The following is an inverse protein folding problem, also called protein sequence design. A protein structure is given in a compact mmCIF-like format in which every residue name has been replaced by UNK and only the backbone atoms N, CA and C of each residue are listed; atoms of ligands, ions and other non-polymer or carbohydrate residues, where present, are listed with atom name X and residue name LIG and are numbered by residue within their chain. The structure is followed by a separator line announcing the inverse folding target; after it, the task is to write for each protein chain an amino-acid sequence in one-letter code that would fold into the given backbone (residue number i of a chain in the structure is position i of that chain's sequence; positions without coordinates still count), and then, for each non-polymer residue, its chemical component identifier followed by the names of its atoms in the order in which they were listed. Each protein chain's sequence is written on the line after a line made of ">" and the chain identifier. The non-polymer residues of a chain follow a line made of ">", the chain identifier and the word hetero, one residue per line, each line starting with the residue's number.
data_IF_544266506258
#
_entry.id   IF_544266506258
#
_cell.length_a   1.000
_cell.length_b   1.000
_cell.length_c   1.000
_cell.angle_alpha   90.00
_cell.angle_beta   90.00
_cell.angle_gamma   90.00
#
_symmetry.space_group_name_H-M   'P 1'
#
loop_
_entity.id
_entity.type
_entity.pdbx_description
1 polymer ?
#
# COMPACT_ATOMS: atom_id res chain seq x y z
N UNK A 1 3.32 3.01 -17.81
CA UNK A 1 4.10 1.71 -18.14
C UNK A 1 4.56 2.47 -19.72
N UNK A 2 3.50 2.62 -21.14
CA UNK A 2 4.02 2.56 -22.45
C UNK A 2 5.66 3.54 -22.58
N UNK A 3 5.56 4.95 -21.65
CA UNK A 3 6.59 5.69 -21.82
C UNK A 3 8.13 4.85 -21.47
N UNK A 4 7.58 4.50 -20.24
CA UNK A 4 8.84 4.16 -19.64
C UNK A 4 9.20 2.45 -20.29
N UNK A 5 8.62 1.69 -20.33
CA UNK A 5 8.85 0.37 -21.24
C UNK A 5 9.80 0.81 -22.87
N UNK A 6 9.01 2.26 -23.71
CA UNK A 6 9.74 2.38 -24.19
C UNK A 6 11.06 3.36 -24.53
N UNK A 7 11.42 3.77 -22.98
CA UNK A 7 12.41 4.94 -22.75
C UNK A 7 13.38 3.75 -21.98
N UNK A 8 13.29 2.77 -21.62
CA UNK A 8 14.01 2.36 -20.64
C UNK A 8 15.79 1.41 -21.29
N UNK A 9 15.55 1.10 -22.32
CA UNK A 9 16.99 0.92 -22.62
C UNK A 9 17.73 1.91 -23.28
N UNK A 10 16.90 3.25 -23.10
CA UNK A 10 17.74 4.93 -23.43
C UNK A 10 18.35 5.05 -22.06
N UNK A 11 17.44 4.97 -20.93
CA UNK A 11 17.34 5.45 -19.56
C UNK A 11 18.46 4.85 -18.62
N UNK A 12 18.47 3.19 -19.06
CA UNK A 12 19.03 2.83 -17.96
C UNK A 12 19.86 2.97 -17.51
N UNK A 13 21.01 3.14 -18.85
CA UNK A 13 22.60 3.31 -17.97
C UNK A 13 22.38 4.79 -17.01
N UNK A 14 21.89 5.66 -17.22
CA UNK A 14 21.43 6.99 -16.24
C UNK A 14 21.18 6.91 -14.77
N UNK A 15 19.84 6.50 -15.17
CA UNK A 15 19.41 5.89 -13.72
C UNK A 15 19.85 5.09 -13.26
N UNK A 16 20.67 3.76 -13.46
CA UNK A 16 21.39 2.74 -12.70
C UNK A 16 22.43 2.82 -12.47
N UNK A 17 23.28 3.99 -12.73
CA UNK A 17 24.34 5.10 -12.55
C UNK A 17 23.92 5.79 -11.42
N UNK A 18 23.17 6.54 -11.42
CA UNK A 18 22.59 7.66 -10.68
C UNK A 18 21.59 6.78 -8.94
N UNK A 19 20.94 6.17 -8.99
CA UNK A 19 20.28 5.45 -8.36
C UNK A 19 21.10 4.24 -7.58
N UNK A 20 22.11 3.56 -8.42
CA UNK A 20 22.87 2.29 -8.28
C UNK A 20 23.63 2.17 -6.56
N UNK A 21 24.02 3.18 -6.37
CA UNK A 21 23.88 3.51 -4.69
C UNK A 21 23.14 3.61 -3.53
N UNK A 22 22.01 3.54 -4.00
CA UNK A 22 20.95 3.91 -2.82
C UNK A 22 19.96 2.44 -3.29
N UNK A 23 20.07 1.58 -4.01
CA UNK A 23 19.25 0.52 -4.27
C UNK A 23 20.37 -0.40 -5.00
N UNK A 24 21.02 -1.30 -3.48
CA UNK A 24 21.78 -2.74 -4.06
C UNK A 24 20.78 -3.78 -3.80
N UNK A 25 21.02 -4.17 -5.50
CA UNK A 25 19.60 -5.53 -5.37
C UNK A 25 18.31 -5.27 -6.64
N UNK A 26 18.69 -3.52 -7.51
CA UNK A 26 17.59 -3.49 -8.33
C UNK A 26 18.01 -3.31 -9.40
N UNK A 27 18.08 -4.07 -11.00
CA UNK A 27 18.34 -5.17 -12.04
C UNK A 27 17.42 -4.28 -13.74
N UNK A 28 16.35 -4.07 -12.66
CA UNK A 28 15.01 -4.25 -14.01
C UNK A 28 14.32 -2.99 -13.62
N UNK A 29 13.45 -2.61 -14.48
CA UNK A 29 12.33 -1.25 -14.22
C UNK A 29 11.63 -1.80 -13.33
N UNK A 30 11.42 -2.86 -13.05
CA UNK A 30 10.18 -3.80 -12.50
C UNK A 30 10.19 -3.97 -10.75
N UNK A 31 11.45 -3.39 -10.85
CA UNK A 31 12.12 -3.46 -8.90
C UNK A 31 12.13 -2.01 -8.71
N UNK A 32 11.94 -1.10 -9.32
CA UNK A 32 11.62 0.33 -8.75
C UNK A 32 9.86 0.38 -8.77
N UNK A 33 9.80 0.97 -7.90
CA UNK A 33 8.27 1.38 -7.17
C UNK A 33 8.15 2.47 -8.33
N UNK A 34 7.10 2.73 -9.47
CA UNK A 34 6.40 3.27 -10.03
C UNK A 34 5.91 4.52 -9.59
N UNK A 35 6.04 5.95 -9.45
CA UNK A 35 5.45 6.55 -8.86
C UNK A 35 4.76 7.71 -10.26
N UNK A 36 3.36 7.63 -10.20
CA UNK A 36 2.86 8.92 -11.16
C UNK A 36 3.01 10.05 -10.61
N UNK A 37 4.01 10.83 -11.43
CA UNK A 37 4.05 12.25 -11.03
C UNK A 37 2.50 12.73 -12.35
N UNK A 38 1.25 13.11 -11.87
CA UNK A 38 -0.14 13.60 -12.18
C UNK A 38 0.10 15.28 -11.86
N UNK A 39 -0.17 15.89 -12.63
CA UNK A 39 -0.68 17.04 -12.67
C UNK A 39 -1.24 17.38 -11.05
N UNK A 40 -1.23 18.86 -10.88
CA UNK A 40 -1.86 19.11 -9.52
C UNK A 40 -3.00 19.29 -9.25
N UNK A 41 -4.04 19.57 -10.47
CA UNK A 41 -5.92 19.48 -10.22
C UNK A 41 -5.81 17.67 -10.41
N UNK A 42 -5.26 17.28 -10.96
CA UNK A 42 -5.84 15.62 -10.29
C UNK A 42 -5.63 15.10 -8.74
N UNK A 43 -4.32 15.57 -8.49
CA UNK A 43 -3.72 15.68 -7.07
C UNK A 43 -5.18 16.35 -5.89
N UNK A 44 -5.52 17.12 -6.61
CA UNK A 44 -6.87 18.14 -5.70
C UNK A 44 -7.65 17.23 -5.62
N UNK A 45 -8.67 16.85 -7.11
CA UNK A 45 -9.56 15.98 -7.02
C UNK A 45 -9.60 15.01 -6.22
N UNK A 46 -7.85 13.85 -6.51
CA UNK A 46 -7.95 12.77 -5.42
C UNK A 46 -7.70 13.07 -4.06
N UNK A 47 -7.47 14.74 -3.32
CA UNK A 47 -7.53 14.70 -1.96
C UNK A 47 -9.24 15.00 -1.46
N UNK A 48 -9.47 15.10 -2.66
CA UNK A 48 -11.06 15.93 -2.37
C UNK A 48 -11.60 14.59 -2.27
N UNK A 49 -11.72 13.32 -3.14
CA UNK A 49 -12.31 11.74 -3.19
C UNK A 49 -12.11 11.36 -2.02
N UNK A 50 -10.54 11.40 -1.35
CA UNK A 50 -9.98 10.59 -0.32
C UNK A 50 -10.29 11.22 1.16
N UNK A 51 -10.34 12.88 0.91
CA UNK A 51 -11.11 13.54 2.45
C UNK A 51 -12.84 12.87 2.14
N UNK A 52 -13.43 12.75 1.51
CA UNK A 52 -14.65 12.24 1.43
C UNK A 52 -14.40 10.39 2.06
N UNK A 53 -14.13 9.90 1.43
CA UNK A 53 -13.62 8.26 1.95
C UNK A 53 -13.10 8.19 3.20
N UNK A 54 -12.41 9.31 4.03
CA UNK A 54 -12.00 8.93 5.17
C UNK A 54 -13.30 9.14 6.51
N UNK A 55 -14.23 9.72 6.28
CA UNK A 55 -15.65 9.80 7.17
C UNK A 55 -16.31 8.39 7.23
N UNK A 56 -16.05 7.70 6.25
CA UNK A 56 -16.60 6.70 6.43
C UNK A 56 -16.00 5.09 6.34
N UNK A 57 -14.51 5.17 5.67
CA UNK A 57 -13.85 4.15 5.63
C UNK A 57 -13.81 3.35 7.13
N UNK A 58 -13.55 4.22 8.36
CA UNK A 58 -13.60 3.53 9.80
C UNK A 58 -14.88 2.57 10.44
N UNK A 59 -15.70 3.35 9.53
CA UNK A 59 -17.01 2.03 10.26
C UNK A 59 -17.32 1.11 9.02
N UNK A 60 -16.34 0.59 7.75
CA UNK A 60 -16.37 -0.22 6.64
C UNK A 60 -15.76 -1.43 6.85
N UNK A 61 -14.54 -0.71 7.78
CA UNK A 61 -13.36 -2.08 8.12
C UNK A 61 -13.22 -2.39 9.27
N UNK A 62 -12.46 -3.45 8.92
CA UNK A 62 -12.25 -4.51 10.34
C UNK A 62 -11.46 -3.55 11.77
N UNK A 63 -12.07 -3.27 12.69
CA UNK A 63 -11.44 -3.16 14.15
C UNK A 63 -10.31 -3.03 14.34
N UNK A 64 -9.53 -4.65 13.56
CA UNK A 64 -8.25 -5.47 13.39
C UNK A 64 -7.60 -4.35 12.42
N UNK A 65 -7.71 -3.16 11.80
CA UNK A 65 -7.12 -3.15 10.56
C UNK A 65 -6.87 -1.30 11.16
N UNK A 66 -5.76 -1.00 11.39
CA UNK A 66 -4.60 -0.09 11.61
C UNK A 66 -4.03 0.63 10.56
N UNK A 67 -3.62 0.49 9.91
CA UNK A 67 -3.27 1.18 8.82
C UNK A 67 -4.51 1.93 8.04
N UNK A 68 -3.86 2.91 7.32
CA UNK A 68 -4.66 4.49 6.88
C UNK A 68 -6.29 4.87 7.49
N UNK A 69 -6.35 4.26 8.92
CA UNK A 69 -7.51 4.74 9.55
C UNK A 69 -7.23 6.10 10.28
N UNK A 70 -8.17 7.03 10.17
CA UNK A 70 -8.17 8.42 11.18
C UNK A 70 -8.01 7.90 12.94
N UNK A 71 -7.41 8.66 13.41
CA UNK A 71 -7.38 8.30 15.04
C UNK A 71 -6.50 7.28 15.19
N UNK A 72 -6.26 5.99 13.96
CA UNK A 72 -5.24 4.98 14.08
C UNK A 72 -3.99 5.03 14.53
N UNK A 73 -3.18 4.94 15.56
CA UNK A 73 -1.45 4.46 15.17
C UNK A 73 -0.39 3.45 14.26
N UNK A 74 0.42 3.39 14.34
CA UNK A 74 0.66 2.11 13.87
C UNK A 74 1.98 1.69 15.46
N UNK A 75 2.02 2.82 16.64
CA UNK A 75 1.95 1.95 17.42
C UNK A 75 1.56 0.60 18.04
N UNK A 76 0.02 1.21 17.99
CA UNK A 76 -1.21 0.50 18.54
C UNK A 76 -1.21 -1.14 17.65
N UNK A 77 -1.26 -0.63 16.48
CA UNK A 77 -0.72 -2.02 16.04
C UNK A 77 0.75 -2.78 16.62
N UNK A 78 1.45 -2.59 16.72
CA UNK A 78 2.66 -3.21 16.97
C UNK A 78 2.17 -3.68 18.89
N UNK A 79 1.70 -2.62 19.65
CA UNK A 79 1.88 -3.08 20.61
C UNK A 79 0.34 -4.21 20.82
N UNK A 80 -0.70 -4.07 20.30
CA UNK A 80 -1.61 -5.57 20.05
C UNK A 80 -1.11 -6.46 19.78
N UNK A 81 0.14 -6.74 18.71
CA UNK A 81 0.44 -7.90 18.18
C UNK A 81 1.73 -8.10 19.11
N UNK A 82 2.47 -7.53 20.12
CA UNK A 82 3.24 -7.88 20.71
C UNK A 82 2.31 -8.39 22.10
N UNK A 83 1.70 -7.69 22.53
CA UNK A 83 0.83 -8.46 23.78
C UNK A 83 -0.30 -9.48 23.28
N UNK A 84 -0.45 -9.83 22.20
CA UNK A 84 -0.97 -10.78 21.49
C UNK A 84 0.25 -12.04 21.82
N UNK A 85 1.50 -12.35 21.34
CA UNK A 85 2.41 -12.96 21.45
C UNK A 85 2.90 -13.88 22.78
N UNK A 86 3.30 -11.90 23.43
CA UNK A 86 3.08 -12.55 25.01
C UNK A 86 2.54 -13.45 25.60
N UNK A 87 1.50 -13.04 25.57
CA UNK A 87 0.13 -13.82 26.22
C UNK A 87 -0.33 -15.21 25.75
N UNK A 88 0.04 -15.43 24.67
CA UNK A 88 0.35 -17.42 23.73
C UNK A 88 1.56 -18.05 24.55
N UNK A 89 2.53 -16.91 24.73
CA UNK A 89 4.45 -17.26 25.68
C UNK A 89 3.31 -18.08 26.42
N UNK A 90 2.92 -16.82 27.50
CA UNK A 90 2.72 -17.31 28.58
C UNK A 90 1.67 -18.41 29.43
N UNK A 91 0.77 -18.34 28.25
CA UNK A 91 -0.01 -19.47 28.29
C UNK A 91 0.34 -20.95 27.87
N UNK A 92 1.52 -20.85 27.56
CA UNK A 92 1.92 -22.32 26.58
C UNK A 92 1.14 -22.86 25.43
N UNK A 93 0.37 -21.64 24.81
CA UNK A 93 -0.48 -22.45 23.92
C UNK A 93 0.10 -22.28 22.40
N UNK A 94 0.30 -23.20 21.95
CA UNK A 94 0.92 -23.43 20.37
C UNK A 94 0.24 -22.69 19.80
N UNK A 95 0.99 -21.40 18.81
CA UNK A 95 0.07 -20.86 17.67
C UNK A 95 1.13 -20.57 17.02
N UNK A 96 0.67 -19.96 15.26
CA UNK A 96 1.21 -19.50 14.11
C UNK A 96 1.15 -18.68 14.13
N UNK A 97 2.38 -17.43 13.93
CA UNK A 97 2.23 -16.29 12.78
C UNK A 97 2.43 -16.16 11.99
N UNK A 98 1.38 -15.54 11.19
CA UNK A 98 1.89 -15.46 9.85
C UNK A 98 2.25 -14.26 9.27
N UNK A 99 3.29 -13.68 8.61
CA UNK A 99 3.75 -12.61 7.88
C UNK A 99 2.82 -12.45 6.71
N UNK A 100 2.17 -12.26 6.02
CA UNK A 100 1.87 -11.99 4.92
C UNK A 100 1.78 -10.36 4.33
N UNK A 101 2.76 -10.12 2.90
CA UNK A 101 2.53 -8.95 2.24
C UNK A 101 2.21 -9.87 0.62
N UNK A 102 1.87 -8.49 0.36
CA UNK A 102 1.17 -8.26 -0.70
C UNK A 102 2.30 -7.66 -1.64
N UNK A 103 2.83 -8.22 -2.69
CA UNK A 103 3.41 -8.05 -3.96
C UNK A 103 2.93 -6.60 -5.45
N UNK A 104 3.47 -5.06 -4.68
CA UNK A 104 2.71 -4.61 -5.91
C UNK A 104 1.86 -4.13 -5.80
N UNK A 105 0.57 -4.11 -4.65
CA UNK A 105 -0.34 -4.15 -3.97
C UNK A 105 -1.89 -3.05 -5.13
N UNK A 106 -0.18 -1.83 -5.64
CA UNK A 106 -1.37 -0.76 -6.03
C UNK A 106 -0.91 -1.31 -7.55
N UNK A 107 -0.49 -1.77 -8.40
CA UNK A 107 -0.27 -2.19 -9.87
C UNK A 107 -1.22 -3.48 -10.33
N UNK A 108 -1.36 -4.63 -9.03
CA UNK A 108 -2.52 -5.78 -9.28
C UNK A 108 -3.70 -5.74 -9.39
N UNK A 109 -3.99 -4.45 -8.64
CA UNK A 109 -5.14 -4.19 -8.39
C UNK A 109 -6.30 -3.93 -9.62
N UNK A 110 -7.39 -5.21 -9.39
CA UNK A 110 -8.89 -5.69 -10.34
C UNK A 110 -9.75 -4.67 -10.13
N UNK A 111 -9.63 -3.68 -11.32
CA UNK A 111 -10.52 -2.30 -11.47
C UNK A 111 -12.13 -2.56 -11.04
N UNK A 112 -12.43 -3.87 -11.43
CA UNK A 112 -14.11 -4.32 -11.99
C UNK A 112 -14.50 -4.68 -9.93
N UNK A 113 -13.57 -5.01 -9.22
CA UNK A 113 -13.77 -5.67 -8.15
C UNK A 113 -13.63 -4.65 -7.22
N UNK A 114 -12.56 -3.50 -7.59
CA UNK A 114 -12.45 -2.15 -6.92
C UNK A 114 -14.09 -1.31 -7.09
N UNK A 115 -14.57 -1.73 -8.36
CA UNK A 115 -16.06 -0.96 -8.94
C UNK A 115 -17.39 -1.19 -8.47
N UNK A 116 -17.19 -3.03 -8.08
CA UNK A 116 -18.25 -4.10 -7.34
C UNK A 116 -18.05 -3.03 -5.85
N UNK A 117 -17.23 -3.31 -5.19
CA UNK A 117 -16.93 -3.13 -3.65
C UNK A 117 -17.56 -1.50 -3.28
N UNK A 118 -17.12 -0.33 -4.20
CA UNK A 118 -17.41 1.04 -3.91
C UNK A 118 -18.88 0.89 -4.11
N UNK A 119 -19.26 -0.01 -5.54
CA UNK A 119 -20.88 0.54 -5.57
C UNK A 119 -21.33 -0.36 -4.60
N UNK A 120 -21.22 -1.14 -4.23
CA UNK A 120 -21.99 -2.20 -2.73
C UNK A 120 -21.92 -1.10 -1.41
N UNK A 121 -20.76 -0.60 -1.25
CA UNK A 121 -20.64 0.43 -0.34
C UNK A 121 -21.76 1.99 -0.39
N UNK A 122 -22.43 1.48 -1.27
CA UNK A 122 -23.03 2.74 -2.02
C UNK A 122 -22.19 4.27 -1.92
N UNK A 123 -21.11 3.83 -2.29
CA UNK A 123 -20.02 5.06 -2.85
C UNK A 123 -20.30 5.89 -4.31
N UNK A 124 -21.29 6.75 -3.71
CA UNK A 124 -21.70 7.00 -5.33
C UNK A 124 -21.94 8.69 -5.60
#
# INVERSE_FOLDING_TARGET
>A
MAFWHSCWDFTKANIMAFFGEFYRGAEELEDFRQISLVGGLYKLLAKVLANRLKLVVGEVVSENQDAFIQGKQVLDAVLISSEAVDSRLKNNNPGLLLKLDIEKAHDHVNWECLLSVISNMRFG
#
